data_IF_880021463202
#
_entry.id   IF_880021463202
#
_cell.length_a   1.000
_cell.length_b   1.000
_cell.length_c   1.000
_cell.angle_alpha   90.00
_cell.angle_beta   90.00
_cell.angle_gamma   90.00
#
_symmetry.space_group_name_H-M   'P 1'
#
loop_
_entity.id
_entity.type
_entity.pdbx_description
1 polymer ?
#
# COMPACT_ATOMS: atom_id res chain seq x y z
N UNK A 1 7.46 3.52 -5.61
CA UNK A 1 7.91 2.51 -4.77
C UNK A 1 6.42 2.23 -3.93
N UNK A 2 6.22 0.80 -3.48
CA UNK A 2 5.41 0.19 -2.52
C UNK A 2 6.01 -0.45 -2.15
N UNK A 3 6.36 -0.12 -0.14
CA UNK A 3 6.52 -0.91 0.73
C UNK A 3 5.55 -1.97 1.55
N UNK A 4 5.78 -2.99 2.18
CA UNK A 4 4.87 -3.62 2.98
C UNK A 4 5.46 -4.03 4.41
N UNK A 5 4.55 -3.65 5.24
CA UNK A 5 4.70 -4.00 6.65
C UNK A 5 4.78 -5.40 7.14
N UNK A 6 6.19 -6.20 7.15
CA UNK A 6 6.24 -7.11 7.00
C UNK A 6 6.41 -7.57 8.73
N UNK A 7 6.14 -7.39 9.56
CA UNK A 7 6.92 -7.49 11.00
C UNK A 7 6.02 -7.81 11.71
N UNK A 8 6.40 -8.91 12.52
CA UNK A 8 5.85 -10.12 13.05
C UNK A 8 4.74 -10.71 12.39
N UNK A 9 5.35 -11.12 11.28
CA UNK A 9 5.27 -12.30 10.44
C UNK A 9 3.36 -11.86 9.35
N UNK A 10 3.31 -10.22 9.54
CA UNK A 10 2.28 -9.91 8.79
C UNK A 10 1.95 -10.54 7.57
N UNK A 11 3.11 -11.36 6.54
CA UNK A 11 3.27 -11.35 5.10
C UNK A 11 1.96 -12.35 4.54
N UNK A 12 2.30 -13.62 5.00
CA UNK A 12 1.66 -14.65 3.97
C UNK A 12 0.19 -15.30 4.95
N UNK A 13 -0.86 -15.23 3.72
CA UNK A 13 -2.03 -15.90 5.08
C UNK A 13 -3.05 -15.02 5.40
N UNK A 14 -2.45 -13.54 6.14
CA UNK A 14 -3.35 -12.87 6.36
C UNK A 14 -4.27 -12.06 4.95
N UNK A 15 -5.23 -11.44 5.39
CA UNK A 15 -6.23 -10.77 4.24
C UNK A 15 -5.96 -8.96 4.47
N UNK A 16 -5.81 -8.78 5.79
CA UNK A 16 -5.10 -7.56 6.24
C UNK A 16 -3.22 -6.87 6.08
N UNK A 17 -3.23 -6.29 5.39
CA UNK A 17 -1.97 -5.31 5.01
C UNK A 17 -1.66 -3.67 5.38
N UNK A 18 -0.56 -3.54 5.59
CA UNK A 18 -0.32 -2.23 5.54
C UNK A 18 1.38 -1.75 5.01
N UNK A 19 1.21 -0.47 4.05
CA UNK A 19 1.86 -0.28 3.04
C UNK A 19 2.22 0.88 3.20
N UNK A 20 3.18 1.37 2.33
CA UNK A 20 3.68 2.87 2.49
C UNK A 20 4.11 3.02 0.80
N UNK A 21 3.50 3.79 0.05
CA UNK A 21 3.81 4.34 -1.03
C UNK A 21 4.20 5.83 -1.55
N UNK A 22 5.41 5.50 -1.89
CA UNK A 22 6.18 6.88 -2.48
C UNK A 22 5.94 7.20 -3.73
N UNK A 23 6.02 8.13 -3.97
CA UNK A 23 5.72 8.55 -5.40
C UNK A 23 7.13 9.06 -6.01
N UNK A 24 7.30 9.29 -7.00
CA UNK A 24 8.53 10.47 -7.69
C UNK A 24 8.72 11.49 -7.57
N UNK A 25 7.34 12.44 -6.89
CA UNK A 25 7.64 13.46 -6.47
C UNK A 25 8.11 13.29 -5.15
N UNK A 26 8.22 12.49 -4.34
CA UNK A 26 8.51 12.52 -3.09
C UNK A 26 7.20 12.66 -2.02
N UNK A 27 5.70 12.41 -2.68
CA UNK A 27 4.73 12.07 -2.00
C UNK A 27 4.76 11.04 -1.31
N UNK A 28 4.38 10.79 0.08
CA UNK A 28 4.33 9.60 1.11
C UNK A 28 2.37 9.74 1.14
N UNK A 29 2.59 8.03 1.16
CA UNK A 29 1.00 7.83 1.75
C UNK A 29 0.96 6.33 1.96
N UNK A 30 0.12 6.47 3.47
CA UNK A 30 0.49 5.04 3.77
C UNK A 30 -1.28 4.52 4.24
N UNK A 31 -1.48 3.29 3.97
CA UNK A 31 -2.32 2.19 3.19
C UNK A 31 -2.23 1.31 4.62
N UNK A 32 -3.61 1.40 5.25
CA UNK A 32 -3.73 -0.07 5.68
C UNK A 32 -5.15 -0.80 5.70
N UNK A 33 -5.37 -2.29 5.79
CA UNK A 33 -6.97 -2.80 6.26
C UNK A 33 -6.36 -3.80 5.20
N UNK A 34 -7.82 -4.64 4.46
CA UNK A 34 -7.76 -5.56 4.03
C UNK A 34 -6.84 -5.79 2.28
N UNK A 35 -6.67 -6.86 2.01
CA UNK A 35 -5.53 -6.36 0.99
C UNK A 35 -5.91 -5.99 -0.72
N UNK A 36 -7.35 -6.36 -0.92
CA UNK A 36 -8.63 -5.76 -1.67
C UNK A 36 -8.44 -4.18 -1.70
N UNK A 37 -8.92 -3.41 -0.69
CA UNK A 37 -9.26 -1.83 -0.33
C UNK A 37 -7.70 -1.60 -0.68
N UNK A 38 -6.74 -1.90 0.51
CA UNK A 38 -5.49 -1.46 -0.32
C UNK A 38 -5.09 -1.61 -1.86
N UNK A 39 -5.65 -2.07 -2.38
CA UNK A 39 -5.48 -2.02 -3.91
C UNK A 39 -5.86 -1.67 -4.88
N UNK A 40 -7.58 -1.32 -4.12
CA UNK A 40 -8.13 0.23 -4.94
C UNK A 40 -7.34 1.68 -4.40
N UNK A 41 -7.10 1.70 -2.66
CA UNK A 41 -6.27 2.79 -2.70
C UNK A 41 -5.15 2.91 -3.94
N UNK A 42 -4.50 1.73 -4.23
CA UNK A 42 -3.01 1.97 -4.99
C UNK A 42 -3.28 2.36 -6.40
N UNK A 43 -4.58 1.64 -6.95
CA UNK A 43 -5.33 2.36 -8.36
C UNK A 43 -5.22 3.57 -8.10
N UNK A 44 -6.23 4.27 -7.15
CA UNK A 44 -6.83 5.73 -7.05
C UNK A 44 -5.06 6.08 -7.26
N UNK A 45 -3.99 6.23 -6.66
CA UNK A 45 -3.02 7.12 -6.12
C UNK A 45 -2.36 6.61 -7.78
N UNK A 46 -2.45 5.74 -8.75
CA UNK A 46 -1.84 5.49 -9.39
C UNK A 46 -2.22 6.65 -10.82
N UNK A 47 -3.76 6.38 -10.72
CA UNK A 47 -4.76 7.35 -11.36
C UNK A 47 -4.57 8.91 -11.12
N UNK A 48 -4.09 9.21 -10.07
CA UNK A 48 -4.09 10.80 -9.58
C UNK A 48 -2.85 11.28 -10.28
N UNK A 49 -1.80 10.45 -10.64
CA UNK A 49 -0.31 10.54 -11.13
C UNK A 49 -0.47 10.69 -13.17
N UNK A 50 -1.38 10.36 -13.09
CA UNK A 50 -1.76 10.23 -14.85
C UNK A 50 -1.73 12.09 -15.26
#
# INVERSE_FOLDING_TARGET
MVANDVSNGKVFGSDSTEVLIVTEQGKVISASGQKSDVAHQLLDVISDML
#
